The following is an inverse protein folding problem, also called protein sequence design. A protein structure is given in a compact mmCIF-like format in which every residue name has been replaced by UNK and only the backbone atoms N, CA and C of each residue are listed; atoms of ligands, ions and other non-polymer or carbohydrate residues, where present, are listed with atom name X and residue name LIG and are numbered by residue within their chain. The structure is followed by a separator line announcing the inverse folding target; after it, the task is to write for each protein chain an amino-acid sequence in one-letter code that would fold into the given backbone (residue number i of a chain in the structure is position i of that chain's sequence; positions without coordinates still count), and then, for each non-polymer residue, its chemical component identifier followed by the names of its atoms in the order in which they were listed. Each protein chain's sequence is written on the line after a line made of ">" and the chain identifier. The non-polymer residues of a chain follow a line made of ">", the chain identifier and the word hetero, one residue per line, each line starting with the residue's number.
data_IF_539902438680
#
_entry.id   IF_539902438680
#
_cell.length_a   1.000
_cell.length_b   1.000
_cell.length_c   1.000
_cell.angle_alpha   90.00
_cell.angle_beta   90.00
_cell.angle_gamma   90.00
#
_symmetry.space_group_name_H-M   'P 1'
#
loop_
_entity.id
_entity.type
_entity.pdbx_description
1 polymer ?
#
# COMPACT_ATOMS: atom_id res chain seq x y z
N UNK A 1 14.35 -27.98 -18.32
CA UNK A 1 14.85 -28.06 -16.88
C UNK A 1 15.05 -26.70 -16.15
N UNK A 2 14.89 -26.67 -14.70
CA UNK A 2 14.97 -25.14 -13.90
C UNK A 2 15.97 -25.18 -13.74
N UNK A 3 16.37 -24.39 -14.06
CA UNK A 3 17.97 -23.45 -13.83
C UNK A 3 17.47 -22.50 -12.49
N UNK A 4 18.51 -22.48 -11.66
CA UNK A 4 18.59 -21.89 -10.92
C UNK A 4 19.55 -20.59 -10.84
N UNK A 5 19.40 -19.13 -10.35
CA UNK A 5 20.09 -18.21 -10.45
C UNK A 5 20.37 -17.54 -9.31
N UNK A 6 21.51 -16.87 -9.37
CA UNK A 6 21.62 -15.98 -7.93
C UNK A 6 20.50 -14.93 -7.98
N UNK A 7 19.91 -14.90 -7.08
CA UNK A 7 19.02 -13.89 -6.11
C UNK A 7 19.12 -12.00 -6.75
N UNK A 8 18.53 -11.65 -7.62
CA UNK A 8 19.49 -10.45 -8.01
C UNK A 8 19.50 -9.16 -7.32
N UNK A 9 18.65 -9.01 -5.84
CA UNK A 9 18.91 -8.32 -4.68
C UNK A 9 19.97 -8.37 -4.19
N UNK A 10 20.99 -9.65 -4.27
CA UNK A 10 21.71 -9.45 -3.13
C UNK A 10 23.57 -8.48 -4.19
N UNK A 11 23.83 -7.66 -3.24
CA UNK A 11 25.19 -6.76 -3.34
C UNK A 11 26.22 -8.09 -3.87
N UNK A 12 26.96 -7.59 -4.56
CA UNK A 12 28.27 -8.22 -4.91
C UNK A 12 29.48 -7.68 -4.77
N UNK A 13 30.43 -7.47 -4.62
CA UNK A 13 31.76 -6.98 -3.88
C UNK A 13 32.90 -7.56 -3.73
N UNK A 14 34.02 -6.90 -3.67
CA UNK A 14 35.29 -7.22 -3.73
C UNK A 14 35.94 -6.91 -2.55
N UNK A 15 35.90 -7.11 -0.97
CA UNK A 15 36.63 -6.50 -0.30
C UNK A 15 38.37 -7.77 0.40
N UNK A 16 39.10 -6.93 0.10
CA UNK A 16 40.74 -7.41 -0.31
C UNK A 16 40.86 -8.44 -0.77
N UNK A 17 41.06 -9.66 -0.78
CA UNK A 17 41.13 -11.24 -1.04
C UNK A 17 40.06 -11.96 -1.17
N UNK A 18 38.50 -11.26 -0.76
CA UNK A 18 37.56 -12.08 -0.84
C UNK A 18 36.55 -11.82 -1.73
N UNK A 19 35.54 -12.20 -2.46
CA UNK A 19 34.39 -12.02 -2.97
C UNK A 19 32.92 -12.21 -2.42
N UNK A 20 32.54 -10.95 -1.60
CA UNK A 20 31.72 -11.30 -0.81
C UNK A 20 30.16 -11.16 -1.67
N UNK A 21 29.46 -11.54 -1.31
CA UNK A 21 27.76 -11.70 -1.89
C UNK A 21 26.95 -11.68 -0.35
N UNK A 22 26.26 -10.57 -0.73
CA UNK A 22 25.27 -10.24 0.20
C UNK A 22 25.47 -9.03 1.31
N UNK A 23 24.51 -8.65 2.28
CA UNK A 23 25.13 -7.79 3.33
C UNK A 23 25.86 -8.39 4.39
N UNK A 24 26.87 -7.54 5.16
CA UNK A 24 27.92 -8.20 5.65
C UNK A 24 26.85 -8.18 7.04
N UNK A 25 27.32 -9.24 7.98
CA UNK A 25 26.30 -9.31 9.25
C UNK A 25 24.92 -10.29 9.24
N UNK A 26 24.66 -10.45 7.76
CA UNK A 26 23.14 -11.10 7.75
C UNK A 26 23.16 -12.05 7.08
N UNK A 27 22.40 -13.19 7.53
CA UNK A 27 22.13 -14.80 7.76
C UNK A 27 22.27 -14.96 5.96
N UNK A 28 22.23 -13.98 5.03
CA UNK A 28 22.26 -13.68 3.66
C UNK A 28 23.45 -13.42 2.96
N UNK A 29 24.86 -14.22 3.94
CA UNK A 29 26.21 -14.06 3.30
C UNK A 29 26.89 -14.61 3.55
N UNK A 30 27.60 -14.33 2.10
CA UNK A 30 28.73 -15.73 1.90
C UNK A 30 30.10 -14.97 1.56
N UNK A 31 30.91 -15.22 2.21
CA UNK A 31 32.44 -15.02 1.75
C UNK A 31 33.59 -16.28 1.14
N UNK A 32 33.84 -15.91 -0.37
CA UNK A 32 34.80 -17.20 -1.24
C UNK A 32 35.96 -16.23 -1.62
N UNK A 33 37.27 -16.77 -1.62
CA UNK A 33 38.50 -16.23 -2.12
C UNK A 33 38.14 -15.47 -3.42
N UNK A 34 38.62 -14.30 -3.50
CA UNK A 34 38.88 -13.95 -4.76
C UNK A 34 39.22 -14.53 -5.71
N UNK A 35 39.49 -15.23 -6.92
CA UNK A 35 40.06 -15.06 -7.48
C UNK A 35 39.13 -15.58 -9.24
N UNK A 36 39.90 -15.44 -10.23
CA UNK A 36 39.34 -15.89 -11.97
C UNK A 36 37.77 -16.78 -11.91
N UNK A 37 38.33 -18.03 -11.04
CA UNK A 37 37.44 -18.94 -10.76
C UNK A 37 36.28 -18.61 -10.09
N UNK A 38 36.17 -18.57 -9.47
CA UNK A 38 35.31 -17.85 -8.35
C UNK A 38 34.38 -17.01 -8.92
N UNK A 39 35.31 -16.02 -9.63
CA UNK A 39 34.53 -14.71 -9.95
C UNK A 39 33.37 -15.47 -11.38
N UNK A 40 33.91 -15.99 -12.43
CA UNK A 40 33.56 -16.37 -13.28
C UNK A 40 32.12 -17.46 -13.20
N UNK A 41 32.43 -18.41 -12.11
CA UNK A 41 31.08 -19.27 -11.48
C UNK A 41 30.11 -18.58 -11.11
N UNK A 42 30.85 -17.28 -10.42
CA UNK A 42 28.92 -16.38 -9.53
C UNK A 42 29.09 -15.74 -10.91
N UNK A 43 29.69 -15.23 -11.85
CA UNK A 43 29.41 -14.38 -13.00
C UNK A 43 28.18 -15.74 -13.86
N UNK A 44 28.67 -16.56 -13.90
CA UNK A 44 27.48 -17.20 -14.76
C UNK A 44 26.23 -17.67 -14.02
N UNK A 45 26.53 -17.83 -12.84
CA UNK A 45 25.24 -18.18 -11.96
C UNK A 45 24.17 -17.09 -12.23
N UNK A 46 24.60 -16.18 -12.23
CA UNK A 46 23.95 -14.49 -12.52
C UNK A 46 23.57 -14.22 -13.85
N UNK A 47 24.03 -14.70 -15.06
CA UNK A 47 24.16 -14.67 -16.13
C UNK A 47 23.14 -15.51 -16.53
N UNK A 48 23.68 -16.94 -16.66
CA UNK A 48 23.01 -18.14 -17.23
C UNK A 48 22.27 -19.46 -16.30
N UNK A 49 22.41 -18.53 -15.23
CA UNK A 49 22.22 -19.97 -14.04
C UNK A 49 22.68 -21.35 -13.93
N UNK A 50 22.72 -21.97 -13.33
CA UNK A 50 22.87 -23.03 -13.12
C UNK A 50 21.99 -24.30 -12.70
N UNK A 51 21.72 -25.45 -13.27
CA UNK A 51 20.99 -26.74 -13.51
C UNK A 51 20.89 -27.00 -11.86
N UNK A 52 19.69 -28.22 -11.39
CA UNK A 52 19.75 -28.38 -10.14
C UNK A 52 21.15 -29.72 -9.89
N UNK A 53 21.10 -30.36 -10.66
CA UNK A 53 21.88 -31.64 -10.53
C UNK A 53 23.20 -31.14 -10.34
N UNK A 54 23.73 -29.76 -11.06
CA UNK A 54 25.46 -28.94 -10.82
C UNK A 54 25.19 -28.28 -9.27
N UNK A 55 24.23 -27.88 -8.80
CA UNK A 55 24.44 -27.27 -7.66
C UNK A 55 25.25 -27.98 -6.34
N UNK A 56 25.17 -29.15 -6.58
CA UNK A 56 25.69 -30.31 -5.69
C UNK A 56 27.16 -30.11 -5.80
N UNK A 57 27.56 -29.83 -7.38
CA UNK A 57 29.47 -29.98 -7.37
C UNK A 57 29.67 -29.21 -6.95
N UNK A 58 29.79 -27.83 -7.06
CA UNK A 58 29.96 -26.47 -6.55
C UNK A 58 30.11 -26.15 -5.27
N UNK A 59 31.18 -26.21 -3.73
CA UNK A 59 30.83 -26.11 -2.90
C UNK A 59 30.08 -24.90 -2.28
N UNK A 60 30.83 -23.74 -3.43
CA UNK A 60 30.35 -22.47 -3.21
C UNK A 60 28.41 -22.60 -3.17
N UNK A 61 28.28 -22.64 -4.48
CA UNK A 61 27.17 -22.50 -5.16
C UNK A 61 25.95 -23.45 -4.38
N UNK A 62 26.43 -24.58 -3.82
CA UNK A 62 25.69 -25.61 -3.02
C UNK A 62 25.71 -24.37 -1.63
N UNK A 63 26.68 -23.53 -1.12
CA UNK A 63 26.23 -22.81 0.03
C UNK A 63 25.15 -21.69 -0.07
N UNK A 64 24.99 -21.12 -1.76
CA UNK A 64 24.35 -20.11 -1.93
C UNK A 64 22.96 -20.75 -1.80
N UNK A 65 22.98 -21.83 -2.39
CA UNK A 65 21.80 -22.96 -2.15
C UNK A 65 20.81 -23.03 -0.59
N UNK A 66 21.74 -23.56 0.02
CA UNK A 66 20.88 -23.61 1.20
C UNK A 66 21.12 -22.81 2.19
N UNK A 67 21.55 -21.58 1.94
CA UNK A 67 21.61 -20.16 2.18
C UNK A 67 19.86 -19.64 1.75
N UNK A 68 19.37 -20.20 1.12
CA UNK A 68 18.13 -19.62 -0.08
C UNK A 68 18.68 -18.56 -0.67
N UNK A 69 19.49 -18.50 -1.30
CA UNK A 69 20.05 -17.02 -1.99
C UNK A 69 20.14 -17.42 -3.55
N UNK A 70 19.44 -18.49 -3.64
CA UNK A 70 19.50 -18.45 -5.20
C UNK A 70 17.87 -18.88 -5.56
N UNK A 71 17.07 -18.58 -6.48
CA UNK A 71 15.85 -18.40 -6.90
C UNK A 71 15.65 -19.74 -8.40
N UNK A 72 14.86 -19.92 -8.80
CA UNK A 72 14.51 -20.42 -10.07
C UNK A 72 13.61 -19.62 -11.23
N UNK A 73 13.67 -18.69 -10.69
CA UNK A 73 13.11 -17.56 -11.79
C UNK A 73 14.70 -17.08 -12.40
N UNK A 74 14.62 -17.25 -13.89
CA UNK A 74 14.83 -16.52 -14.69
C UNK A 74 15.04 -14.69 -14.33
N UNK A 75 16.15 -13.82 -14.65
CA UNK A 75 16.18 -12.23 -14.67
C UNK A 75 14.95 -11.77 -14.66
N UNK A 76 14.35 -11.04 -13.78
CA UNK A 76 13.17 -10.15 -14.03
C UNK A 76 13.80 -9.26 -15.09
N UNK A 77 12.95 -9.20 -16.16
CA UNK A 77 13.90 -8.31 -17.41
C UNK A 77 12.91 -7.47 -17.56
N UNK A 78 13.07 -6.26 -17.88
CA UNK A 78 12.36 -5.18 -17.93
C UNK A 78 11.09 -4.57 -17.32
N UNK A 79 10.66 -5.03 -16.29
CA UNK A 79 9.52 -4.96 -15.46
C UNK A 79 9.65 -3.18 -14.97
N UNK A 80 8.60 -2.40 -15.51
CA UNK A 80 9.17 -0.90 -14.78
C UNK A 80 9.02 -0.95 -13.60
N UNK A 81 8.40 -2.05 -13.58
CA UNK A 81 8.70 -2.37 -11.78
C UNK A 81 9.48 -3.08 -10.51
N UNK A 82 10.40 -3.31 -11.73
CA UNK A 82 10.99 -4.14 -11.22
C UNK A 82 11.74 -4.53 -9.67
N UNK A 83 11.74 -3.07 -8.82
CA UNK A 83 12.45 -2.79 -7.58
C UNK A 83 11.31 -3.66 -6.79
N UNK A 84 10.32 -3.84 -6.85
CA UNK A 84 8.71 -3.81 -6.11
C UNK A 84 9.05 -5.81 -6.42
N UNK A 85 9.20 -6.02 -7.27
CA UNK A 85 9.33 -7.83 -7.49
C UNK A 85 10.17 -8.28 -7.08
N UNK A 86 11.42 -7.57 -7.00
CA UNK A 86 12.88 -7.94 -6.33
C UNK A 86 12.73 -8.05 -4.74
N UNK A 87 11.71 -6.85 -4.52
CA UNK A 87 11.15 -6.86 -3.00
C UNK A 87 9.97 -7.87 -2.73
N UNK A 88 9.07 -8.03 -3.10
CA UNK A 88 8.42 -9.33 -3.20
C UNK A 88 9.01 -10.55 -2.86
N UNK A 89 9.89 -10.79 -4.13
CA UNK A 89 10.57 -11.90 -3.83
C UNK A 89 11.41 -12.23 -2.97
N UNK A 90 12.45 -10.91 -2.11
CA UNK A 90 13.19 -10.86 -1.00
C UNK A 90 11.97 -11.60 0.07
N UNK A 91 10.67 -10.75 0.21
CA UNK A 91 9.70 -11.79 1.10
C UNK A 91 9.39 -12.65 1.20
N UNK A 92 9.86 -13.13 -0.02
CA UNK A 92 9.24 -15.22 -0.48
C UNK A 92 7.85 -14.94 -1.16
N UNK A 93 7.16 -13.49 -1.62
CA UNK A 93 5.82 -12.91 -2.37
C UNK A 93 6.44 -14.23 -3.66
N UNK A 94 5.43 -15.10 -3.50
CA UNK A 94 5.44 -15.89 -4.93
C UNK A 94 4.24 -15.22 -5.75
N UNK A 95 4.14 -13.61 -6.18
CA UNK A 95 3.23 -13.08 -6.92
C UNK A 95 3.83 -11.78 -7.58
N UNK A 96 3.10 -11.80 -8.69
CA UNK A 96 3.76 -10.66 -9.66
C UNK A 96 3.11 -8.98 -9.67
N UNK A 97 3.49 -8.32 -9.86
CA UNK A 97 2.94 -7.15 -10.23
C UNK A 97 1.10 -7.22 -10.86
N UNK A 98 1.60 -7.91 -12.05
CA UNK A 98 0.30 -8.31 -13.17
C UNK A 98 -0.71 -9.14 -12.47
N UNK A 99 -0.80 -9.50 -11.05
CA UNK A 99 -1.95 -9.99 -10.38
C UNK A 99 -2.76 -8.53 -9.67
N UNK A 100 -1.67 -7.66 -9.50
CA UNK A 100 -3.09 -6.36 -9.36
C UNK A 100 -3.34 -4.73 -10.15
N UNK A 101 -2.33 -5.29 -11.40
CA UNK A 101 -2.77 -4.14 -12.32
C UNK A 101 -4.30 -3.70 -12.79
N UNK A 102 -4.78 -4.61 -12.46
CA UNK A 102 -6.34 -4.66 -13.53
C UNK A 102 -7.10 -4.62 -12.05
N UNK A 103 -6.56 -3.99 -10.92
CA UNK A 103 -7.83 -4.54 -9.54
C UNK A 103 -8.35 -2.89 -9.61
N UNK A 104 -9.59 -2.58 -9.57
CA UNK A 104 -10.28 -1.12 -9.47
C UNK A 104 -10.39 -0.69 -8.11
N UNK A 105 -9.52 -0.07 -7.75
CA UNK A 105 -9.64 1.07 -6.38
C UNK A 105 -10.01 2.23 -6.59
N UNK A 106 -11.71 2.06 -5.80
CA UNK A 106 -12.52 3.37 -5.44
C UNK A 106 -11.69 4.07 -4.77
N UNK A 107 -11.53 5.57 -4.46
CA UNK A 107 -11.05 6.38 -3.90
C UNK A 107 -12.21 7.44 -3.54
N UNK A 108 -12.79 7.41 -2.28
CA UNK A 108 -13.36 8.97 -1.63
C UNK A 108 -12.44 9.78 -1.22
N UNK A 109 -12.13 11.14 -1.67
CA UNK A 109 -11.28 11.93 -1.75
C UNK A 109 -10.16 12.21 -2.26
N UNK A 110 -10.42 13.61 -2.79
CA UNK A 110 -8.74 13.79 -3.71
C UNK A 110 -7.95 14.71 -2.73
N UNK A 111 -8.17 15.05 -1.46
CA UNK A 111 -7.35 16.24 -0.40
C UNK A 111 -6.03 15.28 -0.55
N UNK A 112 -5.35 15.83 0.60
CA UNK A 112 -4.08 15.07 0.68
C UNK A 112 -4.04 14.04 0.68
N UNK A 113 -4.66 13.14 1.74
CA UNK A 113 -4.23 11.99 1.69
C UNK A 113 -4.82 11.21 0.57
N UNK A 114 -6.07 11.06 -0.38
CA UNK A 114 -6.55 10.59 -1.13
C UNK A 114 -5.64 10.55 -2.78
N UNK A 115 -5.04 12.10 -2.83
CA UNK A 115 -4.30 12.70 -4.07
C UNK A 115 -3.28 11.56 -3.76
N UNK A 116 -2.41 11.42 -2.69
CA UNK A 116 -0.72 11.28 -2.43
C UNK A 116 -1.07 9.40 -2.36
N UNK A 117 -2.11 9.11 -1.47
CA UNK A 117 -2.25 7.78 -2.33
C UNK A 117 -2.28 7.23 -3.10
N UNK A 118 -3.20 7.63 -4.64
CA UNK A 118 -3.69 7.42 -5.55
C UNK A 118 -2.33 7.59 -6.47
N UNK A 119 -1.37 8.72 -6.46
CA UNK A 119 -0.39 8.89 -7.20
C UNK A 119 0.67 7.71 -6.69
N UNK A 120 0.87 7.01 -5.75
CA UNK A 120 1.57 6.21 -5.26
C UNK A 120 1.26 4.40 -5.32
N UNK A 121 -0.46 4.36 -6.21
CA UNK A 121 -1.03 3.44 -6.57
C UNK A 121 -0.28 3.25 -8.07
N UNK A 122 -0.79 4.38 -8.49
CA UNK A 122 -0.01 4.16 -10.02
C UNK A 122 1.00 4.52 -10.24
N UNK A 123 1.97 4.96 -9.06
CA UNK A 123 4.05 4.26 -9.29
C UNK A 123 4.02 2.87 -9.32
N UNK A 124 2.98 2.68 -8.56
CA UNK A 124 3.27 1.10 -8.20
C UNK A 124 2.68 0.38 -9.27
N UNK A 125 2.13 0.98 -10.40
CA UNK A 125 1.46 0.04 -11.52
C UNK A 125 -0.04 -0.62 -11.26
N UNK A 126 -1.18 0.59 -10.10
CA UNK A 126 -2.05 -0.02 -10.69
C UNK A 126 -2.84 1.07 -11.91
N UNK A 127 -3.45 0.23 -12.84
CA UNK A 127 -3.88 1.03 -14.16
C UNK A 127 -5.36 1.14 -14.06
N UNK A 128 -6.45 0.80 -12.79
CA UNK A 128 -7.91 0.43 -12.89
C UNK A 128 -8.39 2.11 -11.40
N UNK A 129 -7.78 3.16 -11.91
CA UNK A 129 -8.17 3.96 -10.49
C UNK A 129 -8.98 5.15 -10.44
N UNK A 130 -9.74 4.96 -9.54
CA UNK A 130 -11.04 5.81 -9.45
C UNK A 130 -10.70 6.71 -8.40
N UNK A 131 -11.47 8.29 -8.20
CA UNK A 131 -11.81 8.85 -7.45
C UNK A 131 -12.79 10.03 -7.92
N UNK A 132 -13.43 9.92 -6.63
CA UNK A 132 -14.42 11.24 -6.35
C UNK A 132 -14.12 12.40 -5.17
N UNK A 133 -14.31 13.61 -5.81
CA UNK A 133 -14.36 14.72 -5.12
C UNK A 133 -14.97 15.76 -5.47
N UNK A 134 -15.18 17.10 -4.98
CA UNK A 134 -15.66 17.75 -5.85
C UNK A 134 -15.27 19.57 -5.80
N UNK A 135 -14.04 19.15 -4.44
CA UNK A 135 -13.23 20.34 -4.23
C UNK A 135 -12.69 20.69 -5.35
N UNK A 136 -12.23 22.27 -5.30
CA UNK A 136 -11.47 22.88 -6.17
C UNK A 136 -9.53 22.59 -5.45
N UNK A 137 -8.51 22.68 -6.00
CA UNK A 137 -7.58 22.65 -5.30
C UNK A 137 -7.43 24.57 -4.70
N UNK A 138 -6.83 24.38 -3.46
CA UNK A 138 -6.91 25.37 -2.86
C UNK A 138 -5.28 26.06 -2.56
N UNK A 139 -4.98 27.25 -1.95
CA UNK A 139 -3.41 27.53 -1.54
C UNK A 139 -2.83 26.89 -0.20
N UNK A 140 -3.91 26.17 0.46
CA UNK A 140 -3.33 25.49 1.68
C UNK A 140 -3.18 24.13 1.41
N UNK A 141 -3.94 23.31 -0.14
CA UNK A 141 -3.46 22.41 -0.32
C UNK A 141 -1.75 21.93 -0.85
N UNK A 142 -1.39 22.81 -1.25
CA UNK A 142 0.02 23.66 -1.67
C UNK A 142 1.00 22.93 -0.87
N UNK A 143 0.87 23.20 0.51
CA UNK A 143 1.58 22.61 1.63
C UNK A 143 0.86 21.43 2.57
N UNK A 144 -0.17 20.42 1.91
CA UNK A 144 -0.26 19.64 2.37
C UNK A 144 0.02 18.47 1.92
N UNK A 145 0.51 18.51 0.58
CA UNK A 145 0.54 17.32 -0.77
C UNK A 145 1.40 17.52 -1.88
N UNK A 146 2.37 16.83 -1.92
CA UNK A 146 3.16 16.71 -3.26
C UNK A 146 2.66 16.67 -4.58
N UNK A 147 1.13 16.50 -4.53
CA UNK A 147 0.92 16.21 -5.77
C UNK A 147 0.12 17.65 -6.60
N UNK A 148 -0.37 18.88 -5.75
CA UNK A 148 -1.20 19.69 -6.84
C UNK A 148 0.07 21.03 -6.31
N UNK A 149 -0.16 21.75 -7.42
CA UNK A 149 0.76 22.88 -7.66
C UNK A 149 0.39 24.32 -7.97
N UNK A 150 1.11 24.89 -7.81
CA UNK A 150 0.68 26.73 -7.57
C UNK A 150 -0.44 26.73 -8.55
N UNK A 151 0.22 26.43 -10.02
CA UNK A 151 -0.68 26.77 -11.53
C UNK A 151 -2.04 25.81 -11.74
N UNK A 152 -2.12 24.55 -10.56
CA UNK A 152 -3.27 24.18 -10.78
C UNK A 152 -4.68 24.94 -9.30
N UNK A 153 -3.81 25.72 -8.58
CA UNK A 153 -5.56 26.57 -7.93
C UNK A 153 -5.97 26.80 -8.97
N UNK A 154 -7.58 26.60 -8.07
CA UNK A 154 -9.07 26.74 -8.85
C UNK A 154 -9.21 25.47 -10.11
N UNK A 155 -8.51 25.52 -10.01
CA UNK A 155 -9.15 23.82 -10.83
C UNK A 155 -9.64 22.81 -9.94
N UNK A 156 -10.54 21.71 -10.24
CA UNK A 156 -10.97 20.57 -9.85
C UNK A 156 -9.66 19.79 -9.28
N UNK A 157 -9.89 19.11 -8.12
CA UNK A 157 -8.87 18.83 -7.44
C UNK A 157 -8.72 17.19 -8.48
N UNK A 158 -9.70 16.63 -8.47
CA UNK A 158 -9.95 15.53 -9.81
C UNK A 158 -9.18 15.67 -10.67
N UNK A 159 -9.40 16.59 -11.69
CA UNK A 159 -8.72 16.96 -12.82
C UNK A 159 -7.63 17.32 -12.75
N UNK A 160 -6.75 17.94 -11.90
CA UNK A 160 -5.64 18.42 -11.41
C UNK A 160 -4.59 16.98 -11.28
N UNK A 161 -5.09 16.04 -10.75
CA UNK A 161 -4.89 14.62 -10.03
C UNK A 161 -4.82 14.17 -11.39
N UNK A 162 -5.75 13.59 -12.14
CA UNK A 162 -5.54 12.88 -13.63
C UNK A 162 -4.70 13.62 -14.02
N UNK A 163 -4.54 14.69 -14.52
CA UNK A 163 -3.08 15.29 -15.48
C UNK A 163 -1.53 15.08 -14.32
N UNK A 164 -1.73 14.98 -12.97
CA UNK A 164 -0.35 14.68 -12.42
C UNK A 164 0.39 13.41 -13.00
N UNK A 165 -0.97 12.71 -12.30
CA UNK A 165 -0.77 11.04 -12.86
C UNK A 165 -0.43 10.59 -14.43
N UNK A 166 -0.96 11.02 -14.91
CA UNK A 166 -1.30 10.99 -16.72
C UNK A 166 0.54 11.42 -17.19
N UNK A 167 0.86 12.60 -16.05
CA UNK A 167 2.35 13.24 -17.04
C UNK A 167 3.16 12.65 -16.43
N UNK A 168 2.76 11.65 -14.98
CA UNK A 168 3.90 10.98 -14.52
C UNK A 168 3.98 9.60 -14.67
N UNK A 169 2.94 8.63 -14.93
CA UNK A 169 2.91 7.44 -15.59
C UNK A 169 2.22 7.47 -16.34
N UNK A 170 1.55 7.59 -17.49
CA UNK A 170 0.89 7.63 -18.50
C UNK A 170 -0.44 7.03 -18.41
N UNK A 171 -0.64 7.04 -16.66
CA UNK A 171 -2.04 6.02 -16.55
C UNK A 171 -3.02 6.93 -16.70
N UNK A 172 -4.08 6.77 -17.13
CA UNK A 172 -5.19 7.42 -17.32
C UNK A 172 -6.29 6.97 -15.82
N UNK A 173 -7.13 8.07 -14.73
CA UNK A 173 -7.46 7.61 -13.61
C UNK A 173 -8.95 8.37 -13.94
N UNK A 174 -9.86 7.71 -13.81
CA UNK A 174 -11.30 8.24 -13.82
C UNK A 174 -11.84 9.24 -12.58
N UNK A 175 -11.84 10.33 -12.81
CA UNK A 175 -12.30 11.36 -11.94
C UNK A 175 -13.19 11.91 -11.84
N UNK A 176 -14.01 11.92 -10.87
CA UNK A 176 -15.74 12.18 -10.99
C UNK A 176 -16.26 13.72 -10.26
N UNK A 177 -16.36 14.82 -10.59
CA UNK A 177 -16.66 15.91 -9.78
C UNK A 177 -18.08 15.25 -9.24
N UNK A 178 -18.23 15.09 -7.89
CA UNK A 178 -19.56 14.61 -7.09
C UNK A 178 -19.22 14.77 -5.71
N UNK A 179 -20.08 14.97 -4.54
CA UNK A 179 -19.96 15.15 -3.02
C UNK A 179 -21.46 13.45 -2.87
N UNK A 180 -20.94 12.52 -2.71
CA UNK A 180 -22.47 11.50 -2.85
C UNK A 180 -22.37 11.84 -1.06
N UNK A 181 -23.64 11.95 -0.48
CA UNK A 181 -24.13 12.24 0.73
C UNK A 181 -25.03 10.87 1.43
N UNK A 182 -25.74 10.30 0.27
CA UNK A 182 -26.58 9.43 0.95
C UNK A 182 -26.43 7.82 0.00
N UNK A 183 -27.07 7.10 0.22
CA UNK A 183 -26.88 5.47 0.11
C UNK A 183 -26.94 5.17 -1.61
N UNK A 184 -27.82 5.84 -1.70
CA UNK A 184 -28.09 5.95 -3.79
C UNK A 184 -26.91 6.23 -4.11
N UNK A 185 -26.27 7.78 -3.59
CA UNK A 185 -25.62 8.49 -4.69
C UNK A 185 -24.12 7.18 -4.66
N UNK A 186 -23.74 6.77 -3.62
CA UNK A 186 -22.38 5.66 -3.03
C UNK A 186 -22.75 4.52 -3.73
N UNK A 187 -24.28 3.94 -3.92
CA UNK A 187 -24.59 2.64 -4.62
C UNK A 187 -24.52 2.84 -6.40
N UNK A 188 -24.79 4.33 -6.76
CA UNK A 188 -24.41 4.57 -7.91
C UNK A 188 -22.90 4.02 -8.59
N UNK A 189 -22.11 4.64 -7.81
CA UNK A 189 -20.44 4.56 -8.13
C UNK A 189 -20.45 3.14 -7.93
N UNK A 190 -20.75 2.93 -7.27
CA UNK A 190 -20.28 0.90 -6.49
C UNK A 190 -20.38 0.43 -7.83
N UNK A 191 -22.11 0.54 -8.13
CA UNK A 191 -22.94 -0.09 -9.30
C UNK A 191 -22.35 0.19 -10.90
N UNK A 192 -21.40 1.05 -10.98
CA UNK A 192 -21.12 1.46 -12.59
C UNK A 192 -19.63 1.03 -12.28
N UNK A 193 -18.86 1.44 -11.07
CA UNK A 193 -17.41 1.21 -11.34
C UNK A 193 -17.27 -0.51 -10.73
N UNK A 194 -18.03 -1.42 -9.89
CA UNK A 194 -18.00 -2.26 -9.42
C UNK A 194 -16.04 -2.67 -8.66
N UNK A 195 -16.07 -1.70 -8.00
CA UNK A 195 -14.56 -1.73 -7.31
C UNK A 195 -14.22 -2.91 -6.81
N UNK A 196 -12.90 -3.16 -6.75
CA UNK A 196 -12.28 -4.22 -6.14
C UNK A 196 -12.08 -3.99 -4.77
N UNK A 197 -11.90 -3.05 -4.47
CA UNK A 197 -11.64 -2.55 -2.95
C UNK A 197 -11.69 -1.27 -3.22
N UNK A 198 -12.22 -0.06 -1.95
CA UNK A 198 -12.57 1.09 -1.44
C UNK A 198 -11.43 1.51 -0.23
N UNK A 199 -11.48 3.35 -0.61
CA UNK A 199 -10.82 3.68 0.40
C UNK A 199 -11.72 5.20 0.38
N UNK A 200 -11.72 5.16 1.67
CA UNK A 200 -12.43 6.74 2.36
C UNK A 200 -10.96 7.53 3.00
N UNK A 201 -11.00 8.30 2.00
CA UNK A 201 -10.13 9.35 2.10
C UNK A 201 -10.58 11.04 2.17
N UNK A 202 -11.54 10.92 2.89
CA UNK A 202 -12.36 12.17 2.81
C UNK A 202 -12.90 12.79 4.44
N UNK A 203 -13.06 13.98 4.63
CA UNK A 203 -14.24 13.90 5.93
C UNK A 203 -15.65 14.12 5.79
N UNK A 204 -15.94 13.00 5.63
CA UNK A 204 -17.82 13.19 4.98
C UNK A 204 -18.69 13.23 6.33
N UNK A 205 -19.52 13.70 6.19
CA UNK A 205 -21.08 13.17 6.83
C UNK A 205 -21.14 11.83 7.23
N UNK A 206 -21.67 11.86 8.57
CA UNK A 206 -21.18 10.37 9.58
C UNK A 206 -22.48 9.28 8.68
N UNK A 207 -23.48 9.80 8.21
CA UNK A 207 -24.60 9.05 7.50
C UNK A 207 -23.97 8.58 6.17
N UNK A 208 -22.66 9.46 5.42
CA UNK A 208 -21.98 8.59 4.68
C UNK A 208 -21.18 7.58 4.68
N UNK A 209 -20.08 8.13 6.20
CA UNK A 209 -19.65 6.73 6.45
C UNK A 209 -20.71 5.30 7.02
N UNK A 210 -21.60 5.35 7.53
CA UNK A 210 -22.78 4.57 7.88
C UNK A 210 -23.06 3.91 6.80
N UNK A 211 -23.32 4.63 5.14
CA UNK A 211 -23.92 3.92 3.95
C UNK A 211 -23.12 3.26 3.62
N UNK A 212 -21.74 3.90 3.33
CA UNK A 212 -20.60 2.96 2.69
C UNK A 212 -20.40 2.09 3.70
N UNK A 213 -19.65 1.90 4.74
CA UNK A 213 -19.81 0.81 5.63
C UNK A 213 -21.01 -0.50 5.18
N UNK A 214 -22.51 0.09 5.30
CA UNK A 214 -22.99 -1.17 4.71
C UNK A 214 -23.23 -1.47 3.47
N UNK A 215 -22.98 -0.72 2.63
CA UNK A 215 -22.99 -0.94 1.03
C UNK A 215 -21.59 -2.13 1.45
N UNK A 216 -20.74 -1.49 1.34
CA UNK A 216 -19.46 -2.61 1.42
C UNK A 216 -20.00 -4.28 1.90
N UNK A 217 -20.19 -4.11 3.16
CA UNK A 217 -20.45 -5.33 3.62
C UNK A 217 -21.80 -5.80 2.60
N UNK A 218 -22.78 -5.46 2.52
CA UNK A 218 -23.99 -5.86 1.19
C UNK A 218 -23.60 -6.87 -0.07
N UNK A 219 -22.43 -5.89 -0.67
CA UNK A 219 -21.57 -6.55 -1.92
C UNK A 219 -20.35 -6.80 -1.97
N UNK A 220 -20.25 -7.24 -0.66
CA UNK A 220 -18.69 -7.73 -0.12
C UNK A 220 -17.34 -7.11 -0.94
N UNK A 221 -17.34 -6.20 -0.76
CA UNK A 221 -16.22 -5.11 -1.08
C UNK A 221 -15.64 -5.17 0.57
N UNK A 222 -14.19 -5.31 0.43
CA UNK A 222 -13.49 -4.50 1.12
C UNK A 222 -13.10 -3.06 0.98
N UNK A 223 -12.92 -3.12 1.95
CA UNK A 223 -12.23 -1.15 2.60
C UNK A 223 -11.89 -0.78 3.44
N UNK A 224 -10.75 0.09 3.09
CA UNK A 224 -10.27 1.04 4.88
C UNK A 224 -10.63 2.44 4.77
N UNK A 225 -10.26 3.25 5.82
CA UNK A 225 -10.62 4.48 6.05
C UNK A 225 -8.82 5.05 6.01
N UNK A 226 -8.53 6.31 5.68
CA UNK A 226 -7.29 7.02 5.82
C UNK A 226 -7.91 7.72 6.94
N UNK A 227 -7.33 8.08 8.14
CA UNK A 227 -7.64 8.67 9.43
C UNK A 227 -6.22 8.99 10.02
N UNK A 228 -6.02 9.94 10.14
CA UNK A 228 -5.31 11.07 11.63
C UNK A 228 -5.85 11.77 12.14
N UNK A 229 -5.13 12.09 13.39
CA UNK A 229 -5.63 13.08 14.05
C UNK A 229 -4.58 13.46 14.62
N UNK A 230 -4.36 15.16 14.94
CA UNK A 230 -2.93 15.56 15.13
C UNK A 230 -1.53 14.62 14.97
N UNK A 231 -0.83 13.88 15.91
CA UNK A 231 0.46 13.38 15.78
C UNK A 231 -0.12 12.13 15.53
N UNK A 232 -1.25 11.36 15.41
CA UNK A 232 -1.66 10.08 15.51
C UNK A 232 -2.36 9.78 13.90
N UNK A 233 -1.48 8.49 13.53
CA UNK A 233 -2.08 8.32 12.38
C UNK A 233 -2.78 6.71 12.42
N UNK A 234 -3.63 6.71 12.11
CA UNK A 234 -4.81 5.49 12.07
C UNK A 234 -4.80 4.72 10.93
N UNK A 235 -4.01 3.15 11.19
CA UNK A 235 -4.31 2.15 10.22
C UNK A 235 -5.32 1.16 10.18
N UNK A 236 -5.93 1.22 9.72
CA UNK A 236 -7.49 0.16 9.79
C UNK A 236 -8.54 0.81 10.97
N UNK A 237 -8.92 -1.02 11.26
CA UNK A 237 -9.14 -2.06 10.52
C UNK A 237 -9.07 -2.05 8.96
N UNK A 238 -8.95 -3.17 8.31
CA UNK A 238 -9.03 -3.43 6.88
C UNK A 238 -10.44 -3.96 7.20
N UNK A 239 -11.43 -3.72 6.93
CA UNK A 239 -12.35 -4.51 6.98
C UNK A 239 -13.13 -4.85 5.86
N UNK A 240 -12.95 -6.68 5.89
CA UNK A 240 -13.04 -7.37 4.60
C UNK A 240 -14.89 -8.48 4.81
N UNK A 241 -15.25 -8.32 4.49
CA UNK A 241 -16.81 -8.66 4.51
C UNK A 241 -16.51 -9.94 4.84
N UNK A 242 -17.27 -10.87 5.89
CA UNK A 242 -17.22 -11.93 5.96
C UNK A 242 -15.64 -12.58 6.34
N UNK A 243 -14.89 -12.07 7.09
CA UNK A 243 -13.47 -12.28 7.53
C UNK A 243 -13.74 -11.26 9.24
N UNK A 244 -13.41 -9.68 8.89
CA UNK A 244 -13.30 -9.37 9.60
C UNK A 244 -14.77 -8.28 10.40
N UNK A 245 -15.04 -7.99 11.44
CA UNK A 245 -16.06 -7.35 12.07
C UNK A 245 -16.27 -5.99 11.27
N UNK A 246 -17.58 -5.60 10.97
CA UNK A 246 -18.03 -4.23 10.23
C UNK A 246 -17.23 -2.96 11.21
N UNK A 247 -17.42 -2.18 10.40
CA UNK A 247 -17.21 -0.68 11.00
C UNK A 247 -18.49 -0.36 11.88
N UNK A 248 -19.31 -1.09 11.97
CA UNK A 248 -20.74 -0.91 12.56
C UNK A 248 -20.73 -1.51 13.94
N UNK A 249 -20.48 -2.69 14.12
CA UNK A 249 -19.87 -3.55 15.31
C UNK A 249 -18.77 -3.05 15.65
N UNK A 250 -17.57 -2.55 14.92
CA UNK A 250 -16.52 -1.47 15.49
C UNK A 250 -17.38 -0.55 16.69
N UNK A 251 -18.52 0.26 16.37
CA UNK A 251 -18.85 1.31 17.01
C UNK A 251 -19.57 1.08 18.04
N UNK A 252 -20.42 0.08 18.24
CA UNK A 252 -21.15 -0.76 19.56
C UNK A 252 -20.48 -0.97 20.33
N UNK A 253 -19.19 -1.90 19.83
CA UNK A 253 -18.17 -2.18 20.57
C UNK A 253 -17.63 -0.58 21.70
N UNK A 254 -17.17 0.22 20.62
CA UNK A 254 -16.87 1.49 21.72
C UNK A 254 -17.74 2.01 22.28
N UNK A 255 -19.07 2.08 21.69
CA UNK A 255 -20.05 2.17 22.54
C UNK A 255 -20.17 1.85 24.14
N UNK A 256 -20.03 0.67 24.30
CA UNK A 256 -19.93 -0.66 25.38
C UNK A 256 -18.84 -0.06 26.10
N UNK A 257 -17.72 -0.04 25.88
CA UNK A 257 -16.37 0.24 26.48
C UNK A 257 -16.17 2.19 27.32
N UNK A 258 -17.01 3.09 26.14
CA UNK A 258 -16.69 4.16 26.69
C UNK A 258 -17.81 5.04 26.66
N UNK A 259 -18.95 4.22 26.70
CA UNK A 259 -20.14 5.12 26.40
C UNK A 259 -20.88 5.64 25.41
N UNK A 260 -22.47 5.77 25.03
CA UNK A 260 -23.23 5.96 24.10
C UNK A 260 -22.31 7.63 23.63
N UNK A 261 -21.54 8.31 23.87
CA UNK A 261 -21.15 9.39 23.34
C UNK A 261 -20.23 8.94 21.89
N UNK A 262 -19.84 7.87 22.01
CA UNK A 262 -19.20 7.08 20.88
C UNK A 262 -20.04 6.94 20.07
N UNK A 263 -21.05 6.70 20.01
CA UNK A 263 -22.08 6.49 18.76
C UNK A 263 -22.54 8.32 17.84
N UNK A 264 -20.96 8.11 16.83
CA UNK A 264 -21.34 8.47 15.76
C UNK A 264 -22.09 8.89 14.62
N UNK A 265 -23.26 8.33 14.85
CA UNK A 265 -23.95 8.73 14.23
C UNK A 265 -24.97 10.15 14.55
N UNK A 266 -25.00 10.52 16.02
CA UNK A 266 -25.32 11.20 16.99
C UNK A 266 -24.43 12.51 16.96
N UNK A 267 -23.88 12.09 16.56
CA UNK A 267 -22.55 13.27 16.35
C UNK A 267 -22.79 14.87 15.35
N UNK A 268 -23.06 16.01 16.13
CA UNK A 268 -22.71 16.91 15.03
C UNK A 268 -21.76 17.93 15.00
N UNK A 269 -21.07 17.98 13.85
CA UNK A 269 -19.87 18.95 13.80
C UNK A 269 -20.64 20.46 13.79
N UNK A 270 -20.06 20.58 15.13
CA UNK A 270 -19.94 22.20 15.56
C UNK A 270 -18.62 23.18 15.30
N UNK A 271 -19.32 24.52 14.86
CA UNK A 271 -17.55 25.24 14.01
C UNK A 271 -17.48 24.53 13.04
N UNK A 272 -17.42 23.84 12.65
CA UNK A 272 -16.97 22.99 10.90
C UNK A 272 -15.81 23.84 10.34
N UNK A 273 -16.57 25.24 9.92
CA UNK A 273 -15.37 26.02 8.95
C UNK A 273 -14.48 26.75 9.99
N UNK A 274 -14.38 27.20 11.38
CA UNK A 274 -13.62 27.81 12.36
C UNK A 274 -12.53 27.05 12.79
N UNK A 275 -12.69 26.03 12.56
CA UNK A 275 -11.58 24.94 13.01
C UNK A 275 -11.28 24.31 12.26
N UNK A 276 -9.95 24.90 12.13
CA UNK A 276 -8.56 24.10 11.18
C UNK A 276 -7.96 22.77 12.30
N UNK A 277 -7.37 21.98 11.74
CA UNK A 277 -7.05 20.62 12.04
C UNK A 277 -5.69 20.99 11.32
N UNK A 278 -4.75 20.48 12.45
CA UNK A 278 -3.21 20.73 11.85
C UNK A 278 -2.95 19.24 11.01
N UNK A 279 -2.68 19.70 9.94
CA UNK A 279 -2.25 18.48 9.07
C UNK A 279 -0.90 18.85 8.16
N UNK A 280 0.00 17.73 8.69
CA UNK A 280 1.55 18.07 8.12
C UNK A 280 1.72 16.91 7.51
N UNK A 281 2.95 17.04 6.21
CA UNK A 281 2.68 16.30 4.65
C UNK A 281 3.61 14.82 5.66
N UNK A 282 4.00 15.34 6.37
CA UNK A 282 4.90 13.86 6.77
C UNK A 282 3.80 12.98 7.09
N UNK A 283 3.13 13.27 7.88
CA UNK A 283 1.88 12.73 8.35
C UNK A 283 1.03 11.42 7.37
N UNK A 284 0.69 12.57 6.04
CA UNK A 284 -0.02 12.47 5.01
C UNK A 284 0.64 11.47 4.26
N UNK A 285 1.93 11.57 4.48
CA UNK A 285 2.77 10.70 3.60
C UNK A 285 2.81 9.16 4.21
N UNK A 286 3.11 9.27 5.07
CA UNK A 286 3.17 8.00 5.99
C UNK A 286 2.30 7.46 6.05
N UNK A 287 0.64 7.82 6.61
CA UNK A 287 -0.30 7.47 6.58
C UNK A 287 -0.77 6.27 5.18
N UNK A 288 -0.57 7.56 4.02
CA UNK A 288 -0.18 7.13 2.59
C UNK A 288 -0.03 5.86 2.59
N UNK A 289 1.34 5.94 2.68
CA UNK A 289 2.13 4.82 2.58
C UNK A 289 2.01 3.16 3.45
N UNK A 290 1.74 3.49 4.78
CA UNK A 290 1.20 2.49 4.73
C UNK A 290 -0.15 1.89 4.82
N UNK A 291 -1.33 2.62 4.59
CA UNK A 291 -2.55 2.46 3.20
C UNK A 291 -2.06 1.41 2.44
N UNK A 292 -1.25 2.21 1.37
CA UNK A 292 -0.67 1.09 0.10
C UNK A 292 -0.66 -0.09 0.67
N UNK A 293 0.48 0.03 1.71
CA UNK A 293 1.23 -1.44 2.39
C UNK A 293 0.41 -2.36 2.50
N UNK A 294 -1.05 -1.86 2.94
CA UNK A 294 -2.14 -2.75 3.78
C UNK A 294 -2.91 -3.43 2.15
N UNK A 295 -3.37 -2.38 1.46
CA UNK A 295 -4.01 -2.80 0.22
C UNK A 295 -3.24 -4.00 -0.75
N UNK A 296 -1.83 -3.51 -0.97
CA UNK A 296 -1.27 -4.24 -1.76
C UNK A 296 -0.94 -5.62 -1.21
N UNK A 297 -0.74 -5.70 0.02
CA UNK A 297 -0.29 -7.46 0.36
C UNK A 297 -1.96 -7.98 0.59
N UNK A 298 -2.68 -7.45 0.96
CA UNK A 298 -4.13 -7.59 0.55
C UNK A 298 -4.48 -8.31 -0.87
N UNK A 299 -4.09 -7.55 -1.90
CA UNK A 299 -4.11 -7.92 -3.00
C UNK A 299 -3.55 -9.19 -3.22
N UNK A 300 -1.98 -9.34 -2.77
CA UNK A 300 -1.10 -10.58 -3.17
C UNK A 300 -1.64 -11.95 -1.82
N UNK A 301 -2.94 -11.61 -1.63
CA UNK A 301 -3.08 -12.79 -0.66
C UNK A 301 -1.88 -13.17 0.04
N UNK A 302 -1.52 -12.23 1.22
CA UNK A 302 -0.39 -12.67 2.05
C UNK A 302 -1.15 -11.80 3.27
N UNK A 303 -1.83 -12.25 4.23
CA UNK A 303 -1.97 -11.18 5.00
C UNK A 303 -1.12 -11.20 6.50
N UNK A 304 0.18 -12.54 6.04
CA UNK A 304 1.34 -12.25 7.39
C UNK A 304 1.70 -10.74 7.34
N UNK A 305 1.63 -10.19 6.27
CA UNK A 305 2.39 -8.68 5.97
C UNK A 305 1.35 -7.87 6.09
N UNK A 306 0.21 -7.81 6.14
CA UNK A 306 -0.71 -7.07 7.07
C UNK A 306 -0.60 -7.02 8.46
N UNK A 307 -0.93 -5.87 9.09
CA UNK A 307 -0.93 -5.49 10.23
C UNK A 307 -2.76 -5.02 10.82
N UNK A 308 -3.31 -4.41 9.80
CA UNK A 308 -4.79 -3.65 10.49
C UNK A 308 -6.04 -4.98 10.10
N UNK A 309 -5.38 -6.27 9.52
CA UNK A 309 -7.01 -7.03 9.69
C UNK A 309 -6.89 -7.37 10.72
N UNK A 310 -8.32 -7.02 11.57
CA UNK A 310 -8.86 -7.49 12.62
C UNK A 310 -8.12 -6.30 13.74
N UNK A 311 -7.22 -5.60 13.55
CA UNK A 311 -6.36 -4.65 14.49
C UNK A 311 -6.62 -3.39 13.89
N UNK A 312 -6.79 -2.37 14.83
CA UNK A 312 -6.39 -1.27 14.61
C UNK A 312 -5.04 -0.84 15.32
N UNK A 313 -3.99 0.04 14.28
CA UNK A 313 -2.88 0.27 14.28
C UNK A 313 -2.78 1.80 14.32
N UNK A 314 -2.66 2.10 15.50
CA UNK A 314 -2.12 3.29 15.82
C UNK A 314 -0.33 3.81 15.47
N UNK A 315 0.08 4.82 14.69
CA UNK A 315 1.56 5.04 14.70
C UNK A 315 1.49 6.52 15.07
N UNK A 316 2.74 6.92 15.97
CA UNK A 316 2.98 8.05 16.38
C UNK A 316 3.99 8.55 15.75
N UNK A 317 4.17 9.32 14.78
CA UNK A 317 6.08 9.68 14.47
C UNK A 317 6.64 10.32 14.60
N UNK A 318 6.01 11.23 15.45
CA UNK A 318 7.09 12.34 16.50
C UNK A 318 7.63 11.22 17.39
N UNK A 319 7.40 10.42 18.03
CA UNK A 319 8.37 9.01 18.94
C UNK A 319 8.43 8.07 18.14
N UNK A 320 8.21 7.54 17.01
CA UNK A 320 8.00 6.51 16.24
C UNK A 320 7.37 5.45 17.07
N UNK A 321 6.52 5.42 17.97
CA UNK A 321 5.41 4.35 18.50
C UNK A 321 4.62 3.84 17.89
N UNK A 322 4.47 2.39 17.92
CA UNK A 322 3.30 1.26 17.67
C UNK A 322 2.52 1.08 18.32
N UNK A 323 1.41 1.62 18.63
CA UNK A 323 0.19 0.83 19.31
C UNK A 323 -0.64 0.25 18.26
N UNK A 324 -1.55 -1.25 18.71
CA UNK A 324 -2.36 -1.89 18.11
C UNK A 324 -3.54 -2.22 18.96
N UNK A 325 -4.70 -2.62 18.64
CA UNK A 325 -5.85 -2.80 19.47
C UNK A 325 -6.49 -4.20 18.77
N UNK A 326 -6.34 -5.05 19.51
CA UNK A 326 -6.64 -6.61 18.96
C UNK A 326 -7.70 -6.75 18.89
N UNK A 327 -8.56 -6.77 17.61
CA UNK A 327 -10.03 -6.81 17.05
C UNK A 327 -11.06 -8.40 17.29
N UNK A 328 -9.88 -9.41 17.34
CA UNK A 328 -10.21 -10.46 16.93
C UNK A 328 -10.82 -11.40 18.25
N UNK A 329 -10.85 -10.48 18.92
CA UNK A 329 -11.88 -11.07 20.19
C UNK A 329 -13.27 -10.53 20.46
N UNK A 330 -13.66 -9.74 19.44
CA UNK A 330 -14.94 -8.78 19.12
C UNK A 330 -15.83 -9.82 18.56
N UNK A 331 -15.20 -10.71 17.52
CA UNK A 331 -16.32 -11.48 16.60
C UNK A 331 -16.97 -12.72 17.53
#
# INVERSE_FOLDING_TARGET
>A
MNRFFLKQYYPIFKAENKLCIGIPGGNDYLEVNYNENNYKKIEELIINGIDKGEILLHKEIRTLYKKNMLSEYSKINNSNNIRLELFLQYLGVNKTVEDFYEKKILVFGAGAGGSTLLFMFAQIGFKKLYVVDDDLVDKFDLFKTLIYRKNSIGELKVESLKKVIKSNFNINIKGYRAKPINYEDINNFINDIKPDFIVKACDPSLSFRYNLNKLCFEKKIPFIYMSYAFERINVGPLFIPGVTLSDLELEKYYIKIRGKHYAFKKHEKLFSKEIIHPSVTFNVNILASLILKEILFYFLETPEFSLSINKEVFFIPLNYKVFYRDLSKLN
#
